data_IF_649338248088
#
_entry.id   IF_649338248088
#
_cell.length_a   1.000
_cell.length_b   1.000
_cell.length_c   1.000
_cell.angle_alpha   90.00
_cell.angle_beta   90.00
_cell.angle_gamma   90.00
#
_symmetry.space_group_name_H-M   'P 1'
#
loop_
_entity.id
_entity.type
_entity.pdbx_description
1 polymer ?
#
# COMPACT_ATOMS: atom_id res chain seq x y z
N UNK A 1 8.22 19.16 6.70
CA UNK A 1 7.93 19.04 5.56
C UNK A 1 8.21 17.67 5.38
N UNK A 2 7.81 16.57 5.03
CA UNK A 2 7.80 14.97 4.71
C UNK A 2 8.71 15.03 3.33
N UNK A 3 9.87 14.81 3.68
CA UNK A 3 11.26 14.38 3.22
C UNK A 3 11.78 13.01 2.60
N UNK A 4 11.60 12.65 4.13
CA UNK A 4 12.33 11.04 4.31
C UNK A 4 11.42 10.30 5.15
N UNK A 5 10.85 8.96 5.04
CA UNK A 5 10.62 8.12 5.97
C UNK A 5 10.52 8.48 7.55
N UNK A 6 11.70 8.82 7.93
CA UNK A 6 11.93 9.58 8.81
C UNK A 6 10.80 10.27 9.54
N UNK A 7 10.39 11.55 8.34
CA UNK A 7 9.42 12.12 9.60
C UNK A 7 8.20 11.87 9.47
N UNK A 8 7.77 10.58 9.26
CA UNK A 8 6.86 10.33 9.47
C UNK A 8 6.30 9.92 11.17
N UNK A 9 5.34 9.92 11.51
CA UNK A 9 4.65 9.64 12.62
C UNK A 9 5.17 7.96 12.98
N UNK A 10 4.99 7.42 14.36
CA UNK A 10 5.34 6.36 14.41
C UNK A 10 4.52 5.47 15.48
N UNK A 11 3.92 4.64 14.70
CA UNK A 11 3.10 3.37 15.17
C UNK A 11 4.26 2.54 15.87
N UNK A 12 3.40 1.29 17.14
CA UNK A 12 3.93 0.23 17.35
C UNK A 12 4.36 -0.55 16.41
N UNK A 13 5.31 -1.78 17.04
CA UNK A 13 5.64 -2.39 15.82
C UNK A 13 4.52 -3.79 16.27
N UNK A 14 3.98 -4.18 14.48
CA UNK A 14 3.22 -5.20 14.10
C UNK A 14 3.93 -6.63 14.14
N UNK A 15 3.22 -7.26 15.31
CA UNK A 15 3.59 -8.31 15.29
C UNK A 15 2.60 -9.56 15.26
N UNK A 16 1.50 -9.06 14.36
CA UNK A 16 0.43 -9.95 13.95
C UNK A 16 1.28 -10.65 12.40
N UNK A 17 0.54 -11.55 11.74
CA UNK A 17 1.15 -12.74 11.02
C UNK A 17 0.67 -11.72 9.73
N UNK A 18 1.78 -11.13 8.40
CA UNK A 18 1.44 -10.52 7.17
C UNK A 18 1.61 -11.40 6.19
N UNK A 19 0.33 -10.74 5.12
CA UNK A 19 0.77 -11.27 3.65
C UNK A 19 0.84 -10.28 3.16
N UNK A 20 1.80 -11.13 1.59
CA UNK A 20 1.80 -10.28 0.66
C UNK A 20 0.92 -10.08 -0.15
N UNK A 21 0.42 -8.75 -0.90
CA UNK A 21 -0.26 -8.34 -1.57
C UNK A 21 0.32 -8.39 -3.01
N UNK A 22 0.38 -9.23 -3.83
CA UNK A 22 0.89 -9.27 -5.44
C UNK A 22 0.17 -8.29 -6.15
N UNK A 23 -1.28 -8.28 -5.99
CA UNK A 23 -2.34 -8.56 -7.02
C UNK A 23 -3.36 -7.89 -6.30
N UNK A 24 -4.29 -6.94 -7.17
CA UNK A 24 -5.40 -6.87 -7.18
C UNK A 24 -6.68 -7.13 -8.10
N UNK A 25 -8.21 -6.81 -8.04
CA UNK A 25 -8.84 -6.69 -8.94
C UNK A 25 -9.24 -5.48 -9.15
N UNK A 26 -9.61 -5.08 -10.39
CA UNK A 26 -10.36 -3.66 -10.40
C UNK A 26 -11.39 -4.05 -11.91
N UNK A 27 -12.76 -3.47 -11.60
CA UNK A 27 -13.45 -2.88 -12.04
C UNK A 27 -13.33 -2.07 -13.10
N UNK A 28 -12.71 -1.56 -14.47
CA UNK A 28 -12.89 -1.03 -15.35
C UNK A 28 -13.63 -0.95 -17.01
N UNK A 29 -14.73 -0.16 -17.11
CA UNK A 29 -15.44 -0.20 -17.51
C UNK A 29 -16.45 -1.47 -18.02
N UNK A 30 -17.10 -1.50 -16.69
CA UNK A 30 -17.85 -2.71 -16.80
C UNK A 30 -16.84 -4.08 -17.04
N UNK A 31 -15.83 -4.03 -17.15
CA UNK A 31 -15.11 -5.77 -17.33
C UNK A 31 -14.21 -5.38 -15.95
N UNK A 32 -13.74 -6.96 -15.45
CA UNK A 32 -13.42 -7.38 -14.40
C UNK A 32 -11.36 -7.74 -14.71
N UNK A 33 -10.73 -6.94 -14.65
CA UNK A 33 -9.50 -6.95 -14.53
C UNK A 33 -8.41 -7.40 -13.65
N UNK A 34 -8.34 -8.26 -13.70
CA UNK A 34 -6.62 -8.63 -12.63
C UNK A 34 -5.79 -8.13 -13.17
N UNK A 35 -5.12 -7.45 -11.71
CA UNK A 35 -4.33 -6.44 -11.90
C UNK A 35 -3.32 -6.82 -11.15
N UNK A 36 -1.08 -6.87 -11.42
CA UNK A 36 -0.75 -7.48 -10.44
C UNK A 36 0.47 -6.53 -10.84
N UNK A 37 1.14 -6.93 -9.43
CA UNK A 37 2.54 -6.06 -9.54
C UNK A 37 3.86 -6.81 -10.41
N UNK A 38 4.51 -6.13 -11.54
CA UNK A 38 4.91 -6.48 -12.35
C UNK A 38 6.53 -5.98 -11.89
N UNK A 39 6.82 -5.32 -11.52
CA UNK A 39 8.19 -4.80 -10.97
C UNK A 39 7.67 -3.55 -10.00
N UNK A 40 8.50 -3.75 -8.66
CA UNK A 40 8.69 -2.74 -7.43
C UNK A 40 9.28 -1.29 -7.79
N UNK A 41 9.05 -0.19 -7.05
CA UNK A 41 9.92 0.70 -7.18
C UNK A 41 11.48 0.57 -6.41
N UNK A 42 12.69 1.15 -7.35
CA UNK A 42 14.08 1.33 -6.83
C UNK A 42 14.10 1.90 -5.02
N UNK A 43 12.93 2.93 -5.42
CA UNK A 43 13.15 3.89 -4.14
C UNK A 43 11.95 4.67 -3.56
N UNK A 44 11.68 4.99 -2.61
CA UNK A 44 10.02 5.36 -2.09
C UNK A 44 9.92 6.95 -2.88
N UNK A 45 10.60 7.70 -3.46
CA UNK A 45 10.56 9.09 -4.07
C UNK A 45 9.05 9.40 -4.05
N UNK A 46 8.45 8.80 -5.05
CA UNK A 46 7.21 8.72 -5.77
C UNK A 46 6.32 8.41 -4.42
N UNK A 47 6.43 7.85 -3.85
CA UNK A 47 5.39 7.19 -2.31
C UNK A 47 5.06 8.21 -1.58
N UNK A 48 6.22 8.90 -1.27
CA UNK A 48 6.27 10.31 -0.30
C UNK A 48 5.95 11.33 -1.27
N UNK A 49 6.36 11.23 -2.31
CA UNK A 49 5.61 12.40 -3.02
C UNK A 49 4.14 12.47 -2.53
N UNK A 50 3.23 11.48 -3.38
CA UNK A 50 2.29 11.32 -3.61
C UNK A 50 1.14 11.46 -1.81
N UNK A 51 2.04 11.06 -0.67
CA UNK A 51 1.76 11.17 0.55
C UNK A 51 1.54 12.69 0.81
N UNK A 52 2.66 13.39 0.45
CA UNK A 52 2.79 14.59 0.39
C UNK A 52 1.63 15.38 -0.04
N UNK A 53 1.53 14.97 -1.44
CA UNK A 53 0.46 15.88 -2.04
C UNK A 53 -0.85 15.88 -1.16
N UNK A 54 -1.60 14.56 -0.96
CA UNK A 54 -2.17 14.41 -0.60
C UNK A 54 -2.49 15.36 1.02
N UNK A 55 -1.59 15.17 1.66
CA UNK A 55 -2.04 15.98 3.26
C UNK A 55 -1.86 17.59 2.82
N UNK A 56 -1.15 17.61 1.72
CA UNK A 56 -0.96 19.45 1.40
C UNK A 56 -1.97 19.88 1.13
N UNK A 57 -3.17 19.06 0.21
CA UNK A 57 -4.24 19.40 -0.50
C UNK A 57 -5.66 19.21 0.94
N UNK A 58 -5.27 18.50 1.35
CA UNK A 58 -6.64 17.90 2.78
C UNK A 58 -7.11 16.48 2.52
N UNK A 59 -6.22 16.55 1.47
CA UNK A 59 -6.89 14.71 1.29
C UNK A 59 -6.63 13.95 2.08
N UNK A 60 -7.91 12.82 3.25
CA UNK A 60 -7.32 11.84 3.77
C UNK A 60 -6.37 10.91 3.57
N UNK A 61 -5.81 10.80 4.09
CA UNK A 61 -4.48 9.81 4.58
C UNK A 61 -4.05 9.47 5.81
N UNK A 62 -3.53 8.36 6.22
CA UNK A 62 -3.04 8.25 7.42
C UNK A 62 -1.54 7.49 7.06
N UNK A 63 -1.01 8.24 7.20
CA UNK A 63 0.77 7.43 7.62
C UNK A 63 1.31 7.59 8.06
N UNK A 64 2.22 6.47 8.35
CA UNK A 64 3.35 6.31 9.87
C UNK A 64 4.52 5.65 8.99
N UNK A 65 5.26 5.27 9.90
CA UNK A 65 6.29 4.35 9.97
C UNK A 65 6.46 3.51 11.25
N UNK A 66 6.87 2.19 10.80
CA UNK A 66 6.81 1.27 11.86
C UNK A 66 7.37 0.01 11.57
N UNK A 67 7.50 -0.47 12.55
CA UNK A 67 8.68 -1.81 12.22
C UNK A 67 7.54 -3.48 12.36
N UNK A 68 7.78 -3.98 11.18
CA UNK A 68 7.45 -5.59 10.70
C UNK A 68 7.87 -6.48 11.61
N UNK A 69 7.56 -6.81 12.80
CA UNK A 69 7.93 -7.72 13.41
C UNK A 69 8.57 -9.30 13.11
N UNK A 70 7.01 -10.12 12.04
CA UNK A 70 7.23 -10.92 11.34
C UNK A 70 8.56 -11.42 10.64
N UNK A 71 8.47 -9.79 9.44
CA UNK A 71 9.61 -9.73 8.34
C UNK A 71 10.90 -9.09 8.80
N UNK A 72 10.99 -8.62 10.16
CA UNK A 72 12.41 -7.99 10.87
C UNK A 72 12.74 -6.85 10.11
N UNK A 73 11.88 -5.83 9.39
CA UNK A 73 12.05 -4.79 8.53
C UNK A 73 11.07 -3.50 8.77
N UNK A 74 11.73 -2.45 8.60
CA UNK A 74 10.77 -1.25 8.65
C UNK A 74 10.00 -1.62 7.46
N UNK A 75 8.74 -0.47 7.65
CA UNK A 75 7.67 0.00 6.64
C UNK A 75 7.23 0.74 6.86
N UNK A 76 6.30 1.70 5.70
CA UNK A 76 5.50 2.54 5.92
C UNK A 76 3.77 1.65 5.84
N UNK A 77 3.46 2.32 7.04
CA UNK A 77 1.48 1.77 7.30
C UNK A 77 1.00 2.62 6.88
N UNK A 78 0.33 2.42 5.60
CA UNK A 78 -1.07 3.21 5.08
C UNK A 78 -2.34 2.98 5.09
N UNK A 79 -3.40 3.88 5.28
CA UNK A 79 -4.54 3.29 4.97
C UNK A 79 -5.14 4.81 4.77
N UNK A 80 -6.48 5.22 3.88
CA UNK A 80 -7.37 5.98 3.26
C UNK A 80 -8.34 6.72 4.15
N UNK A 81 -8.83 5.84 4.90
CA UNK A 81 -10.06 5.69 5.91
C UNK A 81 -9.58 5.64 7.05
N UNK A 82 -10.96 5.63 8.61
CA UNK A 82 -10.58 5.31 9.30
C UNK A 82 -10.63 3.56 9.98
N UNK A 83 -11.68 3.60 9.06
CA UNK A 83 -12.30 1.80 9.07
C UNK A 83 -11.64 0.84 8.33
N UNK A 84 -10.76 1.51 7.57
CA UNK A 84 -9.70 0.63 6.30
C UNK A 84 -8.27 -0.15 6.91
N UNK A 85 -8.56 -1.13 7.20
CA UNK A 85 -7.53 -1.85 7.60
C UNK A 85 -5.73 -0.99 6.54
N UNK A 86 -4.63 -1.26 7.54
CA UNK A 86 -3.43 -0.86 7.27
C UNK A 86 -2.82 -1.96 6.04
N UNK A 87 -2.27 -0.92 4.77
CA UNK A 87 -1.43 -1.71 3.78
C UNK A 87 0.12 -1.48 4.87
N UNK A 88 0.80 -2.71 4.75
CA UNK A 88 2.43 -1.78 5.22
C UNK A 88 3.64 -2.58 3.77
N UNK A 89 3.86 -0.85 3.78
CA UNK A 89 5.07 -1.15 2.09
C UNK A 89 6.34 -1.26 2.49
N UNK A 90 7.40 -2.84 2.59
CA UNK A 90 8.37 -2.64 2.80
C UNK A 90 9.51 -1.92 2.65
N UNK A 91 10.31 -1.37 3.51
CA UNK A 91 11.46 -0.21 3.24
C UNK A 91 12.46 -0.99 2.49
N UNK A 92 12.57 -2.54 2.88
CA UNK A 92 13.85 -3.13 2.03
C UNK A 92 13.40 -3.64 0.58
N UNK A 93 12.44 -3.93 0.33
CA UNK A 93 11.85 -5.01 -0.92
C UNK A 93 10.99 -4.17 -1.31
N UNK A 94 10.15 -2.71 -1.00
CA UNK A 94 8.67 -2.15 -1.62
C UNK A 94 7.65 -3.70 -1.55
N UNK A 95 7.80 -4.57 -1.42
CA UNK A 95 6.44 -5.48 -0.81
C UNK A 95 5.30 -4.66 0.05
N UNK A 96 4.62 -5.32 -0.39
CA UNK A 96 3.10 -4.69 0.52
C UNK A 96 2.29 -5.89 0.69
N UNK A 97 2.32 -5.53 2.39
CA UNK A 97 1.53 -6.30 3.33
C UNK A 97 0.58 -6.57 3.51
N UNK A 98 0.07 -6.79 4.05
CA UNK A 98 -1.50 -7.29 4.97
C UNK A 98 -1.39 -7.82 6.31
N UNK A 99 -2.28 -7.87 7.39
CA UNK A 99 -2.49 -8.48 8.20
C UNK A 99 -3.27 -9.59 8.01
N UNK A 100 -3.10 -10.68 8.01
CA UNK A 100 -3.56 -12.18 7.73
C UNK A 100 -5.02 -11.71 7.91
N UNK A 101 -5.67 -11.42 9.17
CA UNK A 101 -7.10 -11.41 9.57
C UNK A 101 -7.60 -10.82 8.34
N UNK A 102 -7.08 -9.61 8.33
CA UNK A 102 -7.70 -8.48 7.43
C UNK A 102 -7.50 -8.48 5.62
N UNK A 103 -7.23 -9.67 5.54
CA UNK A 103 -7.25 -10.01 3.84
C UNK A 103 -8.37 -9.49 3.29
N UNK A 104 -9.52 -10.54 3.73
CA UNK A 104 -10.75 -10.71 3.47
C UNK A 104 -11.32 -9.44 3.31
N UNK A 105 -11.00 -8.31 4.16
CA UNK A 105 -11.53 -6.61 4.12
C UNK A 105 -10.99 -5.72 2.93
N UNK A 106 -9.40 -5.81 2.91
CA UNK A 106 -8.81 -5.30 2.30
C UNK A 106 -9.25 -5.68 0.89
N UNK A 107 -9.50 -7.18 0.53
CA UNK A 107 -9.42 -7.55 -1.17
C UNK A 107 -10.86 -6.61 -1.69
N UNK A 108 -12.04 -6.71 -0.32
CA UNK A 108 -13.00 -6.28 -0.94
C UNK A 108 -13.13 -4.29 -1.16
N UNK A 109 -11.72 -3.65 -0.23
CA UNK A 109 -11.88 -2.70 -0.70
C UNK A 109 -9.84 -2.21 -0.81
N UNK A 110 -9.96 -2.70 -2.58
CA UNK A 110 -8.95 -2.72 -3.01
C UNK A 110 -8.62 -1.35 -3.67
N UNK A 111 -9.29 -0.22 -3.21
CA UNK A 111 -8.58 0.90 -3.77
C UNK A 111 -7.27 1.53 -3.37
N UNK A 112 -7.13 1.11 -2.16
CA UNK A 112 -5.94 1.37 -1.55
C UNK A 112 -4.52 0.81 -2.02
N UNK A 113 -4.84 -0.48 -2.90
CA UNK A 113 -3.55 -1.37 -3.34
C UNK A 113 -3.50 -0.60 -4.06
N UNK A 114 -4.64 -0.42 -5.18
CA UNK A 114 -5.08 0.58 -6.25
C UNK A 114 -4.42 1.70 -6.64
N UNK A 115 -4.13 2.75 -5.25
CA UNK A 115 -3.58 4.39 -5.73
C UNK A 115 -2.25 3.61 -4.86
N UNK A 116 -1.67 2.99 -3.93
CA UNK A 116 -0.39 3.05 -3.52
C UNK A 116 0.36 2.22 -4.79
N UNK A 117 -0.13 1.51 -5.58
CA UNK A 117 0.69 0.85 -6.91
C UNK A 117 1.02 1.92 -8.09
N UNK A 118 -0.52 2.69 -8.14
CA UNK A 118 -0.84 3.85 -9.25
C UNK A 118 0.18 4.87 -8.73
N UNK A 119 0.45 5.24 -7.49
CA UNK A 119 0.97 6.54 -7.19
C UNK A 119 2.43 6.55 -7.07
N UNK A 120 2.76 5.42 -5.88
CA UNK A 120 3.80 4.78 -5.44
C UNK A 120 4.88 4.24 -6.16
N UNK A 121 4.86 4.35 -7.68
CA UNK A 121 6.38 4.29 -8.64
C UNK A 121 6.23 2.45 -8.93
N UNK A 122 4.91 1.67 -8.55
CA UNK A 122 4.95 0.39 -9.12
C UNK A 122 4.95 0.14 -10.22
N UNK A 123 5.50 -1.29 -11.30
CA UNK A 123 5.17 -0.95 -12.30
C UNK A 123 3.54 -2.06 -12.15
N UNK A 124 2.59 -2.25 -12.88
CA UNK A 124 1.60 -3.10 -12.68
C UNK A 124 1.29 -3.16 -13.86
N UNK A 125 0.66 -4.42 -14.22
CA UNK A 125 0.38 -5.12 -15.56
C UNK A 125 -1.15 -5.30 -15.42
N UNK A 126 -2.23 -5.45 -16.39
CA UNK A 126 -3.53 -6.23 -16.00
C UNK A 126 -4.12 -6.88 -16.86
N UNK A 127 -4.71 -7.71 -16.65
CA UNK A 127 -5.32 -9.04 -17.73
C UNK A 127 -6.87 -8.96 -17.91
N UNK A 128 -7.32 -9.09 -18.74
CA UNK A 128 -8.90 -9.10 -19.02
C UNK A 128 -9.23 -10.38 -18.31
N UNK A 129 -10.27 -10.72 -16.89
CA UNK A 129 -10.96 -11.87 -16.72
C UNK A 129 -11.99 -11.76 -17.51
N UNK A 130 -11.97 -13.01 -18.39
CA UNK A 130 -12.59 -13.11 -19.16
C UNK A 130 -13.74 -14.52 -18.57
N UNK A 131 -14.91 -14.75 -18.38
CA UNK A 131 -15.82 -15.37 -17.91
C UNK A 131 -15.41 -16.90 -18.42
#
# INVERSE_FOLDING_TARGET
MIADFDDLPVLPPVRAELVNISHYYENSKGKLRYCYIADYPNDFTALLGWIRYRLCHGHKIFAYRTYLASKREHAIALKLHEDQPFAYISLANARIYVRASELKKLRKNNHLIRYITRYGGYKVKSKLMHD
#
